data_IF_240680878328
#
_entry.id   IF_240680878328
#
_cell.length_a   1.000
_cell.length_b   1.000
_cell.length_c   1.000
_cell.angle_alpha   90.00
_cell.angle_beta   90.00
_cell.angle_gamma   90.00
#
_symmetry.space_group_name_H-M   'P 1'
#
loop_
_entity.id
_entity.type
_entity.pdbx_description
1 polymer ?
#
# COMPACT_ATOMS: atom_id res chain seq x y z
N UNK A 1 -37.24 26.14 22.42
CA UNK A 1 -38.28 26.22 20.75
C UNK A 1 -37.29 25.04 20.34
N UNK A 2 -38.10 23.89 19.89
CA UNK A 2 -38.00 23.19 18.98
C UNK A 2 -38.31 23.68 17.01
N UNK A 3 -37.33 23.76 16.63
CA UNK A 3 -36.95 23.94 15.24
C UNK A 3 -37.80 23.18 14.35
N UNK A 4 -38.94 23.70 13.39
CA UNK A 4 -39.57 23.10 12.40
C UNK A 4 -39.28 22.62 11.54
N UNK A 5 -38.04 22.73 11.19
CA UNK A 5 -37.91 22.46 9.59
C UNK A 5 -36.37 21.86 10.33
N UNK A 6 -36.08 20.63 9.24
CA UNK A 6 -34.57 20.10 9.35
C UNK A 6 -33.94 21.49 8.52
N UNK A 7 -32.91 21.34 8.89
CA UNK A 7 -31.03 21.68 8.31
C UNK A 7 -30.91 21.16 6.89
N UNK A 8 -31.41 21.82 5.96
CA UNK A 8 -30.73 20.88 4.64
C UNK A 8 -29.34 21.07 4.58
N UNK A 9 -28.21 21.64 4.63
CA UNK A 9 -27.25 21.25 4.96
C UNK A 9 -26.33 21.87 3.69
N UNK A 10 -25.46 20.75 3.68
CA UNK A 10 -24.38 20.83 1.82
C UNK A 10 -25.62 20.54 0.47
N UNK A 11 -26.63 20.74 0.51
CA UNK A 11 -27.81 20.48 -0.34
C UNK A 11 -28.46 21.30 -0.97
N UNK A 12 -28.18 22.41 0.08
CA UNK A 12 -28.87 23.77 -0.12
C UNK A 12 -28.61 24.47 -1.29
N UNK A 13 -27.66 24.33 -1.63
CA UNK A 13 -26.57 24.86 -3.06
C UNK A 13 -27.67 24.24 -4.26
N UNK A 14 -28.52 23.24 -4.30
CA UNK A 14 -29.31 22.91 -5.27
C UNK A 14 -30.73 23.52 -5.37
N UNK A 15 -31.43 23.94 -4.48
CA UNK A 15 -32.81 24.71 -4.57
C UNK A 15 -33.61 23.79 -4.70
N UNK A 16 -34.74 24.02 -5.40
CA UNK A 16 -35.21 22.96 -5.74
C UNK A 16 -35.21 22.28 -6.87
N UNK A 17 -34.06 22.12 -6.88
CA UNK A 17 -33.67 21.47 -8.47
C UNK A 17 -33.24 19.83 -7.50
N UNK A 18 -33.43 18.87 -8.87
CA UNK A 18 -32.93 17.04 -8.34
C UNK A 18 -34.01 17.07 -7.42
N UNK A 19 -34.71 15.78 -7.46
CA UNK A 19 -35.69 15.56 -6.09
C UNK A 19 -35.13 15.23 -4.65
N UNK A 20 -35.85 15.00 -4.01
CA UNK A 20 -35.17 14.66 -2.46
C UNK A 20 -34.70 13.23 -2.78
N UNK A 21 -34.99 12.15 -2.98
CA UNK A 21 -33.78 10.89 -2.99
C UNK A 21 -32.29 11.55 -3.51
N UNK A 22 -32.52 12.39 -4.72
CA UNK A 22 -30.74 12.49 -5.15
C UNK A 22 -29.95 13.49 -4.34
N UNK A 23 -30.93 14.31 -3.73
CA UNK A 23 -29.96 15.38 -2.99
C UNK A 23 -29.93 14.83 -1.35
N UNK A 24 -30.62 13.57 -0.88
CA UNK A 24 -30.23 13.03 0.32
C UNK A 24 -29.05 11.62 -0.22
N UNK A 25 -28.85 11.51 -1.22
CA UNK A 25 -27.62 10.71 -1.58
C UNK A 25 -26.21 11.44 -1.56
N UNK A 26 -26.71 12.96 -2.56
CA UNK A 26 -25.31 13.91 -2.67
C UNK A 26 -24.99 14.26 -1.25
N UNK A 27 -26.17 15.19 -0.17
CA UNK A 27 -25.95 15.19 1.03
C UNK A 27 -24.66 14.16 1.79
N UNK A 28 -25.40 12.38 1.67
CA UNK A 28 -24.38 11.83 2.76
C UNK A 28 -23.24 11.73 2.14
N UNK A 29 -22.76 11.76 0.67
CA UNK A 29 -21.34 11.51 0.27
C UNK A 29 -20.44 13.00 0.39
N UNK A 30 -21.31 13.64 0.12
CA UNK A 30 -20.96 15.36 0.79
C UNK A 30 -20.11 15.43 1.81
N UNK A 31 -20.79 14.73 3.23
CA UNK A 31 -21.09 14.87 4.37
C UNK A 31 -19.92 13.71 4.98
N UNK A 32 -19.57 12.64 4.02
CA UNK A 32 -18.56 12.06 4.43
C UNK A 32 -17.13 12.50 3.38
N UNK A 33 -17.03 13.37 2.67
CA UNK A 33 -15.82 14.06 2.34
C UNK A 33 -15.67 14.76 3.25
N UNK A 34 -16.34 15.44 3.75
CA UNK A 34 -16.18 16.69 4.61
C UNK A 34 -15.58 16.24 6.38
N UNK A 35 -16.13 15.20 6.72
CA UNK A 35 -15.69 14.38 7.90
C UNK A 35 -14.41 15.11 7.99
N UNK A 36 -13.60 14.44 9.51
CA UNK A 36 -12.30 14.37 9.54
C UNK A 36 -11.99 12.97 9.78
N UNK A 37 -11.53 11.93 9.46
CA UNK A 37 -10.80 11.04 9.75
C UNK A 37 -9.27 10.78 10.60
N UNK A 38 -9.27 9.35 11.30
CA UNK A 38 -8.20 9.32 12.19
C UNK A 38 -6.78 9.01 10.85
N UNK A 39 -6.10 9.66 11.41
CA UNK A 39 -5.03 9.31 10.24
C UNK A 39 -3.97 7.18 11.19
N UNK A 40 -3.95 6.70 9.93
CA UNK A 40 -3.18 5.15 10.32
C UNK A 40 -1.84 5.22 11.02
N UNK A 41 -1.33 6.08 10.67
CA UNK A 41 0.43 6.70 11.30
C UNK A 41 0.33 7.14 12.55
N UNK A 42 -0.45 8.51 12.71
CA UNK A 42 -0.19 9.34 14.14
C UNK A 42 -1.46 8.84 15.03
N UNK A 43 -2.24 8.39 14.30
CA UNK A 43 -3.92 8.52 14.93
C UNK A 43 -4.78 9.49 15.13
N UNK A 44 -3.73 10.78 14.43
CA UNK A 44 -4.74 11.98 14.75
C UNK A 44 -5.85 12.24 14.33
N UNK A 45 -7.33 12.84 14.18
CA UNK A 45 -8.34 12.85 13.59
C UNK A 45 -8.21 14.06 12.50
N UNK A 46 -6.79 14.22 12.02
CA UNK A 46 -6.76 15.18 10.67
C UNK A 46 -6.92 15.11 9.31
N UNK A 47 -7.07 13.40 8.93
CA UNK A 47 -7.12 13.15 7.82
C UNK A 47 -8.23 14.51 6.66
N UNK A 48 -7.78 14.12 5.88
CA UNK A 48 -8.23 15.22 4.98
C UNK A 48 -8.37 14.57 3.50
N UNK A 49 -9.66 14.59 2.65
CA UNK A 49 -9.55 13.94 1.06
C UNK A 49 -8.81 15.26 0.15
N UNK A 50 -7.53 14.84 -0.28
CA UNK A 50 -6.90 15.75 -1.16
C UNK A 50 -6.91 15.61 -3.19
N UNK A 51 -7.33 14.74 -3.00
CA UNK A 51 -7.87 14.28 -4.38
C UNK A 51 -8.69 12.83 -4.60
N UNK A 52 -9.39 12.40 -5.84
CA UNK A 52 -10.16 11.55 -5.57
C UNK A 52 -9.58 10.53 -5.18
N UNK A 53 -9.69 9.17 -4.51
CA UNK A 53 -9.41 8.46 -3.49
C UNK A 53 -7.94 8.79 -3.10
N UNK A 54 -7.26 10.04 -2.74
CA UNK A 54 -6.05 10.37 -2.45
C UNK A 54 -6.89 11.14 -1.47
N UNK A 55 -6.14 10.61 -0.25
CA UNK A 55 -5.90 11.39 1.46
C UNK A 55 -4.97 11.52 2.13
N UNK A 56 -4.95 12.73 3.14
CA UNK A 56 -3.61 13.11 3.46
C UNK A 56 -4.15 13.99 5.00
N UNK A 57 -2.73 12.98 6.35
CA UNK A 57 -2.80 13.72 7.25
C UNK A 57 -2.43 15.31 7.05
N UNK A 58 -2.72 16.08 7.84
CA UNK A 58 -2.10 17.72 7.56
C UNK A 58 -1.24 17.49 9.17
N UNK A 59 -1.06 16.35 10.13
CA UNK A 59 0.09 16.91 11.34
C UNK A 59 0.99 16.41 10.73
N UNK A 60 1.02 15.05 10.29
CA UNK A 60 2.04 13.76 10.12
C UNK A 60 2.47 13.76 8.44
N UNK A 61 1.94 14.60 7.10
CA UNK A 61 1.86 14.83 5.98
C UNK A 61 2.15 13.28 5.41
N UNK A 62 1.71 12.18 5.91
CA UNK A 62 1.45 10.93 5.91
C UNK A 62 -0.13 10.59 4.67
N UNK A 63 0.50 10.60 3.54
CA UNK A 63 -0.59 10.41 1.94
C UNK A 63 -1.12 9.10 1.91
N UNK A 64 -2.03 8.57 1.75
CA UNK A 64 -2.18 7.49 1.32
C UNK A 64 -3.72 7.46 0.43
N UNK A 65 -3.60 5.96 -0.34
CA UNK A 65 -4.98 5.92 -1.24
C UNK A 65 -6.03 5.20 -0.68
N UNK A 66 -7.25 5.69 -0.67
CA UNK A 66 -8.61 5.07 -0.44
C UNK A 66 -9.66 5.46 -1.09
N UNK A 67 -11.34 5.11 -0.48
CA UNK A 67 -12.06 5.52 -1.68
C UNK A 67 -12.35 6.56 -1.93
N UNK A 68 -13.49 6.81 -2.83
CA UNK A 68 -13.71 7.86 -3.66
C UNK A 68 -14.53 8.95 -2.32
N UNK A 69 -14.90 8.38 -1.26
CA UNK A 69 -16.02 9.30 -0.15
C UNK A 69 -15.86 9.30 1.10
N UNK A 70 -14.71 8.46 1.28
CA UNK A 70 -14.58 7.42 2.39
C UNK A 70 -12.85 7.09 2.64
N UNK A 71 -12.07 7.52 3.34
CA UNK A 71 -10.58 6.77 3.26
C UNK A 71 -10.18 5.54 3.45
N UNK A 72 -11.58 4.78 4.42
CA UNK A 72 -11.87 3.29 5.03
C UNK A 72 -13.04 3.18 4.66
N UNK A 73 -12.99 2.09 3.41
CA UNK A 73 -13.73 1.21 2.75
C UNK A 73 -13.88 -0.16 2.96
N UNK A 74 -14.80 -1.32 2.84
CA UNK A 74 -15.06 -2.28 3.98
C UNK A 74 -14.02 -3.06 2.76
N UNK A 75 -13.75 -2.84 1.22
CA UNK A 75 -12.70 -3.30 0.56
C UNK A 75 -11.57 -3.14 0.86
N UNK A 76 -11.15 -2.13 1.45
CA UNK A 76 -9.93 -1.66 1.71
C UNK A 76 -9.40 -2.51 3.39
N UNK A 77 -10.42 -2.79 3.98
CA UNK A 77 -10.31 -3.71 5.15
C UNK A 77 -10.52 -5.26 4.97
N UNK A 78 -11.03 -5.25 4.15
CA UNK A 78 -10.88 -6.91 3.42
C UNK A 78 -9.35 -6.84 3.14
N UNK A 79 -8.70 -6.13 2.18
CA UNK A 79 -7.53 -6.35 1.64
C UNK A 79 -6.64 -6.49 2.33
N UNK A 80 -6.36 -5.42 3.24
CA UNK A 80 -5.39 -5.10 4.70
C UNK A 80 -5.79 -6.43 5.64
N UNK A 81 -6.83 -6.98 5.54
CA UNK A 81 -6.83 -8.43 6.21
C UNK A 81 -6.23 -9.71 5.68
N UNK A 82 -6.30 -9.15 3.98
CA UNK A 82 -5.71 -10.10 3.37
C UNK A 82 -4.55 -10.32 3.23
N UNK A 83 -3.51 -9.29 3.45
CA UNK A 83 -2.24 -8.74 3.56
C UNK A 83 -1.93 -8.84 4.87
N UNK A 84 -2.37 -8.72 5.57
CA UNK A 84 -1.94 -9.36 7.20
C UNK A 84 -1.46 -10.51 7.08
N UNK A 85 -2.81 -11.66 7.01
CA UNK A 85 -2.21 -13.00 6.75
C UNK A 85 -1.69 -13.50 5.93
N UNK A 86 -1.18 -12.91 4.96
CA UNK A 86 -0.22 -13.00 3.99
C UNK A 86 1.13 -12.81 4.45
N UNK A 87 1.57 -12.16 5.36
CA UNK A 87 2.60 -11.80 5.75
C UNK A 87 2.90 -12.09 7.24
N UNK A 88 1.61 -12.61 7.92
CA UNK A 88 2.22 -13.56 9.33
C UNK A 88 1.98 -14.67 8.35
N UNK A 89 1.50 -15.29 7.64
CA UNK A 89 2.02 -16.94 7.04
C UNK A 89 3.13 -17.10 6.59
N UNK A 90 3.73 -15.67 5.43
CA UNK A 90 5.35 -15.85 5.30
C UNK A 90 6.13 -15.75 6.50
N UNK A 91 5.56 -15.79 7.70
CA UNK A 91 7.03 -15.08 8.21
C UNK A 91 7.62 -16.47 9.35
N UNK A 92 7.00 -17.19 9.17
CA UNK A 92 7.62 -18.89 9.74
C UNK A 92 8.37 -19.52 9.23
N UNK A 93 7.54 -19.97 7.61
CA UNK A 93 7.93 -21.04 6.97
C UNK A 93 8.44 -20.54 5.51
N UNK A 94 7.95 -19.60 5.50
CA UNK A 94 8.51 -18.96 3.61
C UNK A 94 10.28 -18.16 4.18
N UNK A 95 10.04 -17.82 5.48
CA UNK A 95 11.61 -17.03 5.39
C UNK A 95 12.42 -18.23 5.70
N UNK A 96 12.15 -19.12 6.48
CA UNK A 96 13.37 -20.31 6.63
C UNK A 96 13.55 -21.28 4.77
N UNK A 97 12.34 -20.75 3.94
CA UNK A 97 12.43 -21.72 2.74
C UNK A 97 13.72 -20.67 1.57
N UNK A 98 12.99 -19.57 1.92
CA UNK A 98 14.13 -18.49 0.89
C UNK A 98 15.26 -18.45 1.79
N UNK A 99 15.65 -18.24 3.02
CA UNK A 99 16.91 -18.54 3.47
C UNK A 99 17.73 -19.48 3.10
N UNK A 100 17.04 -20.79 2.76
CA UNK A 100 17.13 -22.19 2.48
C UNK A 100 17.59 -22.12 1.10
N UNK A 101 17.32 -20.99 -0.26
CA UNK A 101 17.21 -21.31 -1.26
C UNK A 101 18.58 -20.47 -1.96
N UNK A 102 18.29 -19.20 -0.85
CA UNK A 102 19.40 -18.41 -0.65
C UNK A 102 21.09 -18.92 -0.52
N UNK A 103 20.90 -19.91 0.69
CA UNK A 103 22.15 -20.60 0.63
C UNK A 103 22.50 -21.50 -0.41
N UNK A 104 21.92 -22.05 -0.92
CA UNK A 104 22.05 -22.92 -1.78
C UNK A 104 22.37 -22.27 -2.93
N UNK A 105 21.75 -21.10 -3.12
CA UNK A 105 22.11 -20.57 -4.41
C UNK A 105 23.61 -19.92 -4.05
N UNK A 106 24.07 -19.24 -2.84
CA UNK A 106 25.16 -19.20 -2.73
C UNK A 106 26.85 -20.29 -2.74
N UNK A 107 26.33 -21.18 -2.27
CA UNK A 107 27.27 -22.46 -2.48
C UNK A 107 27.41 -22.83 -4.17
N UNK A 108 26.16 -22.61 -4.69
CA UNK A 108 26.06 -23.10 -6.28
C UNK A 108 27.33 -21.49 -6.95
N UNK A 109 27.30 -20.45 -6.86
CA UNK A 109 28.14 -19.32 -6.99
C UNK A 109 29.15 -19.79 -6.82
N UNK A 110 29.42 -20.13 -5.19
CA UNK A 110 31.25 -20.08 -5.18
C UNK A 110 31.70 -21.81 -6.32
N UNK A 111 30.85 -22.38 -6.05
CA UNK A 111 31.31 -24.05 -7.03
C UNK A 111 31.64 -23.45 -8.56
N UNK A 112 30.54 -22.83 -9.07
CA UNK A 112 30.76 -22.09 -10.32
C UNK A 112 32.05 -20.92 -10.32
N UNK A 113 32.13 -20.22 -9.19
CA UNK A 113 33.53 -19.35 -9.57
C UNK A 113 34.87 -19.84 -8.74
N UNK A 114 35.14 -20.80 -8.30
CA UNK A 114 36.24 -21.96 -8.31
C UNK A 114 36.71 -22.44 -9.82
N UNK A 115 35.60 -23.66 -10.34
CA UNK A 115 35.48 -24.24 -11.36
C UNK A 115 36.00 -23.04 -12.66
N UNK A 116 35.49 -21.63 -12.55
CA UNK A 116 35.92 -20.48 -13.25
C UNK A 116 37.88 -20.37 -13.27
N UNK A 117 38.12 -20.36 -11.62
CA UNK A 117 39.14 -20.13 -11.71
C UNK A 117 40.11 -21.23 -11.95
N UNK A 118 40.22 -22.47 -12.27
CA UNK A 118 40.46 -23.33 -12.24
C UNK A 118 40.77 -23.59 -13.95
N UNK A 119 39.83 -23.18 -14.87
CA UNK A 119 39.96 -22.80 -15.97
C UNK A 119 41.26 -21.50 -16.63
N UNK A 120 41.05 -20.79 -16.11
CA UNK A 120 42.02 -19.78 -16.02
C UNK A 120 43.34 -20.32 -15.55
N UNK A 121 43.46 -20.96 -14.53
CA UNK A 121 44.86 -21.28 -13.81
C UNK A 121 45.46 -22.45 -14.83
N UNK A 122 44.75 -23.12 -15.60
CA UNK A 122 45.02 -24.12 -16.95
C UNK A 122 45.48 -23.45 -17.74
N UNK A 123 44.86 -22.01 -18.45
CA UNK A 123 45.43 -21.55 -20.31
C UNK A 123 46.46 -20.90 -19.60
N UNK A 124 46.61 -20.69 -18.30
CA UNK A 124 48.33 -19.54 -17.60
C UNK A 124 49.04 -21.09 -18.03
N UNK A 125 48.99 -22.02 -17.94
CA UNK A 125 49.90 -23.12 -17.61
C UNK A 125 50.40 -23.43 -19.24
N UNK A 126 49.75 -23.54 -20.13
CA UNK A 126 49.67 -23.77 -21.46
C UNK A 126 50.62 -22.91 -22.28
N UNK A 127 50.04 -21.48 -22.02
CA UNK A 127 50.61 -20.72 -22.30
C UNK A 127 52.62 -20.46 -22.03
N UNK A 128 52.68 -20.97 -21.17
CA UNK A 128 54.35 -20.83 -20.30
C UNK A 128 54.95 -21.86 -20.81
N UNK A 129 54.47 -23.03 -20.81
CA UNK A 129 54.82 -24.36 -21.94
C UNK A 129 55.49 -23.87 -22.90
N UNK A 130 54.72 -22.88 -23.75
CA UNK A 130 55.40 -22.87 -25.61
C UNK A 130 57.11 -22.08 -25.65
N UNK A 131 56.97 -21.31 -24.58
CA UNK A 131 58.17 -19.79 -24.51
C UNK A 131 59.25 -20.85 -24.13
N UNK A 132 59.46 -22.00 -24.03
CA UNK A 132 60.83 -22.52 -24.05
C UNK A 132 61.08 -23.55 -24.85
#
# INVERSE_FOLDING_TARGET
MSKRTQKTGATARFGSRYGVSVRRRAGTAIAKVRRSYTCPVCQYPKVKRQASGIWGCRKCGHKFAGGVWEPFTRASDTNNRIIRRGLEGATATDMAVIASQKAIEYERSQAEAEERGDEEAVSYTHLRAHET
#
